data_IF_608512962667
#
_entry.id   IF_608512962667
#
_cell.length_a   1.000
_cell.length_b   1.000
_cell.length_c   1.000
_cell.angle_alpha   90.00
_cell.angle_beta   90.00
_cell.angle_gamma   90.00
#
_symmetry.space_group_name_H-M   'P 1'
#
loop_
_entity.id
_entity.type
_entity.pdbx_description
1 polymer ?
#
# COMPACT_ATOMS: atom_id res chain seq x y z
N UNK A 1 4.89 68.08 -5.02
CA UNK A 1 5.01 67.62 -3.61
C UNK A 1 3.91 67.28 -3.21
N UNK A 2 3.51 65.57 -3.37
CA UNK A 2 2.40 65.12 -2.65
C UNK A 2 3.20 64.43 -1.57
N UNK A 3 2.54 64.31 -0.34
CA UNK A 3 2.55 63.21 0.94
C UNK A 3 1.84 62.02 0.77
N UNK A 4 2.96 60.93 0.92
CA UNK A 4 2.53 59.73 0.93
C UNK A 4 2.32 59.30 2.45
N UNK A 5 1.08 58.63 2.75
CA UNK A 5 0.80 58.60 4.40
C UNK A 5 1.45 57.01 4.32
N UNK A 6 1.83 56.49 5.11
CA UNK A 6 2.31 55.58 5.69
C UNK A 6 1.08 54.82 6.60
N UNK A 7 0.21 54.00 6.02
CA UNK A 7 -0.75 53.07 7.14
C UNK A 7 0.01 52.05 7.44
N UNK A 8 0.54 51.78 9.03
CA UNK A 8 0.95 51.10 9.62
C UNK A 8 -0.44 50.15 10.03
N UNK A 9 -0.62 48.99 9.10
CA UNK A 9 -1.23 48.05 9.84
C UNK A 9 -0.75 47.18 11.08
N UNK A 10 -1.37 47.32 12.27
CA UNK A 10 -0.44 46.34 13.45
C UNK A 10 -1.51 45.21 13.46
N UNK A 11 -0.85 44.17 12.52
CA UNK A 11 -1.71 42.04 13.26
C UNK A 11 -1.44 42.33 14.73
N UNK A 12 -1.98 42.03 15.68
CA UNK A 12 -1.97 41.69 16.95
C UNK A 12 -2.00 40.30 16.63
N UNK A 13 -1.02 39.45 16.53
CA UNK A 13 -1.26 37.56 16.67
C UNK A 13 -1.34 37.54 18.10
N UNK A 14 -2.82 37.08 18.11
CA UNK A 14 -3.60 36.45 19.41
C UNK A 14 -2.71 35.39 19.45
N UNK A 15 -1.63 35.10 20.29
CA UNK A 15 -1.74 33.35 20.62
C UNK A 15 -2.36 32.72 21.61
N UNK A 16 -3.60 31.74 20.76
CA UNK A 16 -4.07 30.62 21.35
C UNK A 16 -2.88 29.44 21.96
N UNK A 17 -2.96 28.93 23.23
CA UNK A 17 -2.13 27.75 23.97
C UNK A 17 -2.83 26.29 23.16
N UNK A 18 -2.28 25.96 22.02
CA UNK A 18 -2.63 24.92 21.41
C UNK A 18 -1.57 23.64 21.94
N UNK A 19 -2.00 23.42 23.19
CA UNK A 19 -1.68 22.16 23.85
C UNK A 19 -2.83 21.73 24.51
N UNK A 20 -3.35 20.80 24.50
CA UNK A 20 -3.25 19.35 24.58
C UNK A 20 -4.05 18.18 23.50
N UNK A 21 -4.22 18.67 22.30
CA UNK A 21 -5.23 17.29 21.44
C UNK A 21 -3.88 16.63 20.62
N UNK A 22 -2.83 16.60 20.57
CA UNK A 22 -1.89 16.77 19.60
C UNK A 22 -1.18 15.41 19.95
N UNK A 23 -0.88 15.28 21.17
CA UNK A 23 -0.11 14.07 21.84
C UNK A 23 -0.74 12.37 21.18
N UNK A 24 -1.95 12.52 21.56
CA UNK A 24 -2.65 11.56 21.50
C UNK A 24 -2.79 10.32 20.18
N UNK A 25 -2.44 11.01 19.29
CA UNK A 25 -2.79 10.74 18.03
C UNK A 25 -1.66 9.79 17.47
N UNK A 26 -0.45 10.93 17.73
CA UNK A 26 0.85 10.63 17.31
C UNK A 26 1.47 9.34 18.57
N UNK A 27 1.51 9.03 19.39
CA UNK A 27 1.41 7.57 20.13
C UNK A 27 0.59 6.82 19.46
N UNK A 28 -0.59 7.02 18.96
CA UNK A 28 -1.41 5.74 18.72
C UNK A 28 -0.68 5.32 17.23
N UNK A 29 -0.43 6.24 16.44
CA UNK A 29 0.48 6.18 15.07
C UNK A 29 1.78 4.89 15.31
N UNK A 30 2.91 5.70 16.46
CA UNK A 30 4.20 4.88 16.36
C UNK A 30 3.76 3.53 17.34
N UNK A 31 2.84 3.65 17.99
CA UNK A 31 2.76 2.00 18.59
C UNK A 31 2.22 0.88 17.78
N UNK A 32 0.87 1.52 16.77
CA UNK A 32 0.89 0.95 14.89
C UNK A 32 1.97 0.61 14.33
N UNK A 33 3.05 0.96 14.09
CA UNK A 33 4.01 1.61 13.33
C UNK A 33 4.75 0.08 14.11
N UNK A 34 5.02 -0.06 15.11
CA UNK A 34 6.05 -1.27 15.75
C UNK A 34 5.29 -2.83 16.13
N UNK A 35 3.92 -2.64 16.18
CA UNK A 35 2.90 -3.88 15.92
C UNK A 35 3.12 -4.36 14.63
N UNK A 36 3.29 -3.91 13.73
CA UNK A 36 3.09 -3.73 12.34
C UNK A 36 4.93 -4.82 11.89
N UNK A 37 5.52 -3.79 12.57
CA UNK A 37 6.87 -5.03 12.49
C UNK A 37 7.07 -5.46 13.42
N UNK A 38 6.40 -6.12 14.24
CA UNK A 38 6.51 -7.43 15.14
C UNK A 38 5.61 -8.50 14.14
N UNK A 39 4.47 -8.33 13.62
CA UNK A 39 4.04 -8.97 13.07
C UNK A 39 4.53 -9.56 11.55
N UNK A 40 5.74 -8.47 10.56
CA UNK A 40 5.96 -8.42 9.73
C UNK A 40 7.56 -9.96 9.78
N UNK A 41 7.53 -9.92 11.39
CA UNK A 41 8.70 -11.03 11.96
C UNK A 41 8.17 -12.01 11.92
N UNK A 42 7.01 -12.87 12.24
CA UNK A 42 6.38 -13.20 12.11
C UNK A 42 5.45 -13.89 11.34
N UNK A 43 5.54 -14.03 10.10
CA UNK A 43 5.20 -14.30 8.43
C UNK A 43 4.11 -15.60 8.88
N UNK A 44 2.38 -15.27 9.61
CA UNK A 44 1.74 -16.58 9.79
C UNK A 44 1.72 -16.90 8.35
N UNK A 45 1.70 -17.94 7.98
CA UNK A 45 1.87 -19.11 6.73
C UNK A 45 0.07 -18.40 5.88
N UNK A 46 -0.65 -18.70 7.09
CA UNK A 46 -1.56 -18.54 6.79
C UNK A 46 -2.32 -17.46 5.86
N UNK A 47 -1.76 -16.06 6.23
CA UNK A 47 -2.39 -14.34 6.33
C UNK A 47 -1.59 -14.15 4.71
N UNK A 48 -0.77 -15.21 3.92
CA UNK A 48 0.47 -15.03 2.86
C UNK A 48 -1.09 -14.98 1.72
N UNK A 49 -0.96 -14.01 1.04
CA UNK A 49 -2.09 -14.56 -0.34
C UNK A 49 -1.20 -14.28 -1.41
N UNK A 50 -0.55 -13.90 -1.86
CA UNK A 50 0.74 -13.42 -2.59
C UNK A 50 2.25 -13.42 -2.29
N UNK A 51 3.33 -14.53 -3.31
CA UNK A 51 4.25 -13.99 -3.43
C UNK A 51 4.90 -14.27 -4.59
N UNK A 52 5.46 -13.38 -5.40
CA UNK A 52 5.78 -12.95 -6.74
C UNK A 52 7.48 -12.92 -6.66
N UNK A 53 7.90 -13.76 -6.87
CA UNK A 53 9.69 -13.79 -6.82
C UNK A 53 9.97 -13.68 -8.44
N UNK A 54 10.69 -12.07 -8.69
CA UNK A 54 11.32 -11.64 -9.82
C UNK A 54 12.49 -11.69 -10.07
N UNK A 55 13.23 -12.08 -10.86
CA UNK A 55 14.00 -11.55 -11.48
C UNK A 55 14.75 -10.43 -12.42
N UNK A 56 15.60 -9.33 -11.89
CA UNK A 56 16.15 -8.68 -12.58
C UNK A 56 16.58 -8.97 -13.91
N UNK A 57 16.36 -7.99 -15.17
CA UNK A 57 16.79 -8.03 -15.98
C UNK A 57 18.41 -7.83 -16.46
N UNK A 58 19.03 -8.16 -17.60
CA UNK A 58 20.16 -7.82 -18.03
C UNK A 58 19.75 -6.59 -18.09
N UNK A 59 21.36 -5.64 -17.64
CA UNK A 59 21.71 -4.29 -17.28
C UNK A 59 20.98 -3.14 -16.55
N UNK A 60 20.05 -4.13 -15.86
CA UNK A 60 19.72 -3.12 -14.78
C UNK A 60 20.13 -3.36 -13.43
N UNK A 61 19.96 -2.46 -12.17
CA UNK A 61 20.83 -2.71 -11.07
C UNK A 61 19.32 -3.13 -9.82
N UNK A 62 19.31 -4.04 -9.21
CA UNK A 62 18.26 -4.34 -8.12
C UNK A 62 18.05 -3.25 -7.79
N UNK A 63 18.18 -2.28 -7.52
CA UNK A 63 17.60 -0.81 -6.76
C UNK A 63 17.21 -0.24 -7.76
N UNK A 64 17.42 0.16 -9.17
CA UNK A 64 16.87 0.49 -9.99
C UNK A 64 15.14 -0.38 -10.67
N UNK A 65 15.77 -1.65 -10.20
CA UNK A 65 14.35 -2.62 -10.63
C UNK A 65 13.12 -2.45 -8.84
N UNK A 66 13.80 -2.53 -8.10
CA UNK A 66 13.22 -2.24 -7.08
C UNK A 66 12.66 -1.04 -6.88
N UNK A 67 12.90 0.13 -7.17
CA UNK A 67 12.49 1.83 -7.47
C UNK A 67 10.99 1.60 -8.83
N UNK A 68 11.45 1.00 -9.71
CA UNK A 68 10.46 0.45 -10.80
C UNK A 68 8.80 -0.30 -10.41
N UNK A 69 9.45 -1.09 -9.54
CA UNK A 69 8.36 -2.15 -9.02
C UNK A 69 7.90 -1.08 -8.12
N UNK A 70 8.35 -0.61 -7.06
CA UNK A 70 7.31 0.29 -6.27
C UNK A 70 6.86 1.63 -6.23
N UNK A 71 7.20 1.70 -7.68
CA UNK A 71 6.24 2.69 -8.06
C UNK A 71 4.98 2.27 -9.00
N UNK A 72 5.57 1.11 -9.73
CA UNK A 72 4.22 0.59 -10.46
C UNK A 72 3.40 0.02 -8.91
N UNK A 73 3.57 -0.51 -8.20
CA UNK A 73 3.00 -1.17 -7.20
C UNK A 73 1.82 0.37 -6.47
N UNK A 74 2.82 1.09 -6.33
CA UNK A 74 2.47 2.37 -5.94
C UNK A 74 1.49 3.55 -6.55
N UNK A 75 1.32 3.00 -8.50
CA UNK A 75 0.46 3.75 -8.96
C UNK A 75 -0.80 2.73 -9.53
N UNK A 76 -0.81 1.33 -9.34
CA UNK A 76 -1.82 0.37 -9.03
C UNK A 76 -3.10 1.25 -9.14
N UNK A 77 -3.95 0.82 -9.97
CA UNK A 77 -5.52 1.11 -9.83
C UNK A 77 -6.07 0.54 -8.83
N UNK A 78 -5.91 -0.19 -7.52
CA UNK A 78 -6.52 -0.55 -6.59
C UNK A 78 -7.96 -0.32 -6.91
N UNK A 79 -9.00 0.79 -6.37
CA UNK A 79 -9.67 1.33 -6.47
C UNK A 79 -10.68 0.79 -7.70
N UNK A 80 -9.92 0.57 -8.63
CA UNK A 80 -10.89 -0.08 -10.11
C UNK A 80 -11.01 -1.29 -9.59
N UNK A 81 -10.38 -1.93 -9.03
CA UNK A 81 -10.74 -3.42 -8.91
C UNK A 81 -11.58 -3.81 -8.24
N UNK A 82 -12.17 -2.91 -7.42
CA UNK A 82 -13.14 -3.59 -7.01
C UNK A 82 -14.59 -3.04 -6.67
N UNK A 83 -15.40 -3.38 -7.28
CA UNK A 83 -16.62 -2.38 -8.24
C UNK A 83 -17.49 -1.96 -7.19
N UNK A 84 -17.69 -2.80 -5.63
CA UNK A 84 -18.92 -1.95 -4.62
C UNK A 84 -17.91 -1.80 -3.22
N UNK A 85 -16.56 -1.79 -3.14
CA UNK A 85 -16.15 -1.72 -1.87
C UNK A 85 -14.96 -0.54 -1.89
N UNK A 86 -15.38 0.09 -0.67
CA UNK A 86 -14.83 1.42 -0.73
C UNK A 86 -13.34 0.81 -0.10
N UNK A 87 -12.17 1.30 -0.67
CA UNK A 87 -11.42 1.35 -0.11
C UNK A 87 -9.97 1.95 0.08
N UNK A 88 -8.74 2.60 0.78
CA UNK A 88 -7.88 3.63 0.47
C UNK A 88 -6.32 2.32 0.37
N UNK A 89 -5.34 2.73 -0.21
CA UNK A 89 -4.54 2.69 -0.70
C UNK A 89 -3.40 3.93 -0.07
N UNK A 90 -1.77 3.38 0.47
CA UNK A 90 -1.06 4.32 0.87
C UNK A 90 0.20 3.66 0.85
N UNK A 91 0.95 4.45 -0.19
CA UNK A 91 2.51 3.74 0.15
C UNK A 91 3.13 3.86 1.32
N UNK A 92 4.23 2.72 1.44
CA UNK A 92 4.85 2.72 2.61
C UNK A 92 6.56 2.99 2.42
N UNK A 93 6.73 3.66 3.42
CA UNK A 93 8.56 4.01 4.04
C UNK A 93 9.15 2.87 3.60
N UNK A 94 8.97 2.04 4.79
CA UNK A 94 9.83 1.02 4.87
C UNK A 94 10.36 -0.56 4.21
N UNK A 95 9.26 -0.39 3.59
CA UNK A 95 9.37 -2.10 2.32
C UNK A 95 9.36 -1.72 0.90
N UNK A 96 8.79 -0.12 0.62
CA UNK A 96 8.87 0.17 -0.53
C UNK A 96 7.31 -0.31 -1.50
N UNK A 97 6.77 -1.11 -0.68
CA UNK A 97 5.36 -1.56 -0.86
C UNK A 97 3.91 -0.44 -0.84
N UNK A 98 3.07 -1.19 -0.17
CA UNK A 98 1.71 -0.88 -0.46
C UNK A 98 0.67 -1.12 0.66
N UNK A 99 -0.33 -0.20 1.49
CA UNK A 99 -1.44 -0.93 2.43
C UNK A 99 -2.52 -0.67 1.92
N UNK A 100 -3.78 -1.46 1.56
CA UNK A 100 -4.53 -1.43 0.81
C UNK A 100 -5.50 -1.53 2.05
N UNK A 101 -6.36 -0.84 2.41
CA UNK A 101 -7.32 -0.84 3.75
C UNK A 101 -8.80 -0.89 2.87
N UNK A 102 -9.24 -1.83 3.81
CA UNK A 102 -10.78 -1.74 3.39
C UNK A 102 -11.92 -0.96 4.01
N UNK A 103 -12.32 -0.02 3.50
CA UNK A 103 -13.29 0.46 4.83
C UNK A 103 -14.50 -0.02 4.48
N UNK A 104 -15.27 0.65 5.66
CA UNK A 104 -16.48 -0.01 5.79
C UNK A 104 -17.73 1.12 5.11
N UNK A 105 -18.91 0.35 4.51
CA UNK A 105 -19.43 1.58 4.09
C UNK A 105 -20.11 2.28 4.60
N UNK A 106 -19.98 3.40 4.86
CA UNK A 106 -20.47 4.86 5.43
C UNK A 106 -21.69 4.43 6.06
N UNK A 107 -22.18 4.22 7.69
CA UNK A 107 -23.36 4.24 8.29
C UNK A 107 -23.04 5.27 8.97
N UNK A 108 -24.31 5.53 9.66
CA UNK A 108 -24.33 6.74 10.21
C UNK A 108 -23.76 6.94 11.88
N UNK A 109 -23.59 5.18 11.97
CA UNK A 109 -22.92 4.95 12.90
C UNK A 109 -21.18 4.90 12.65
N UNK A 110 -20.25 5.52 12.71
CA UNK A 110 -18.59 5.71 12.49
C UNK A 110 -17.83 4.83 11.32
N UNK A 111 -17.35 5.59 10.43
CA UNK A 111 -16.38 4.39 9.52
C UNK A 111 -15.45 4.06 10.49
N UNK A 112 -15.35 2.23 10.52
CA UNK A 112 -14.42 1.60 11.31
C UNK A 112 -13.37 1.65 9.67
N UNK A 113 -12.04 0.54 9.77
CA UNK A 113 -11.18 0.04 9.28
C UNK A 113 -11.68 -1.57 9.68
N UNK A 114 -11.67 -2.40 8.01
CA UNK A 114 -12.41 -3.76 8.02
C UNK A 114 -11.14 -4.54 7.42
N UNK A 115 -10.03 -4.68 8.09
CA UNK A 115 -8.70 -5.28 7.09
C UNK A 115 -7.98 -4.54 6.06
N UNK A 116 -7.45 -5.61 5.34
CA UNK A 116 -6.87 -5.30 4.40
C UNK A 116 -5.81 -6.34 3.74
N UNK A 117 -5.04 -5.37 2.88
CA UNK A 117 -3.87 -6.18 2.12
C UNK A 117 -2.09 -5.49 2.42
N UNK A 118 -1.47 -6.01 2.89
CA UNK A 118 -0.32 -5.53 2.96
C UNK A 118 0.59 -6.03 1.78
N UNK A 119 0.98 -5.24 0.67
CA UNK A 119 2.24 -5.37 -0.36
C UNK A 119 3.71 -4.81 0.38
N UNK A 120 4.45 -6.31 0.45
CA UNK A 120 5.56 -5.79 0.51
C UNK A 120 6.64 -5.83 -0.34
N UNK A 121 8.04 -5.35 -0.34
CA UNK A 121 9.12 -5.58 -1.54
C UNK A 121 10.16 -5.56 -1.18
N UNK A 122 10.88 -7.23 -1.23
CA UNK A 122 12.22 -7.12 -0.48
C UNK A 122 13.18 -7.69 -1.65
N UNK A 123 14.39 -7.75 -1.12
CA UNK A 123 15.29 -7.60 -1.88
C UNK A 123 15.82 -9.29 -1.24
N UNK A 124 15.98 -10.68 -2.11
CA UNK A 124 16.51 -11.63 -1.73
C UNK A 124 17.76 -11.69 -2.09
N UNK A 125 18.54 -13.28 -1.38
CA UNK A 125 20.05 -13.25 -1.06
C UNK A 125 20.47 -13.62 -2.38
N UNK A 126 19.81 -14.00 -3.42
CA UNK A 126 20.01 -13.87 -5.21
C UNK A 126 19.80 -13.08 -5.93
N UNK A 127 19.99 -11.56 -5.21
CA UNK A 127 20.06 -10.29 -5.95
C UNK A 127 18.63 -10.45 -6.56
N UNK A 128 17.29 -11.67 -6.40
CA UNK A 128 16.45 -11.17 -6.91
C UNK A 128 15.06 -10.50 -5.92
N UNK A 129 14.05 -9.95 -6.48
CA UNK A 129 12.83 -8.84 -5.76
C UNK A 129 11.67 -10.00 -5.50
N UNK A 130 10.87 -10.01 -4.02
CA UNK A 130 9.63 -10.84 -3.97
C UNK A 130 8.90 -9.44 -3.92
N UNK A 131 7.82 -9.95 -4.12
CA UNK A 131 6.69 -9.07 -3.94
C UNK A 131 5.52 -10.32 -2.87
N UNK A 132 5.39 -9.33 -2.02
CA UNK A 132 4.89 -10.68 -1.09
C UNK A 132 3.26 -9.85 -0.71
N UNK A 133 2.24 -10.22 -0.54
CA UNK A 133 0.94 -9.94 -0.39
C UNK A 133 0.36 -10.33 0.83
N UNK A 134 0.30 -9.89 1.53
CA UNK A 134 0.05 -10.62 3.62
C UNK A 134 -1.73 -10.16 3.76
N UNK A 135 -2.33 -10.09 4.24
CA UNK A 135 -3.88 -9.89 4.77
C UNK A 135 -3.70 -9.28 6.01
N UNK A 136 -4.47 -8.05 5.57
CA UNK A 136 -4.07 -7.51 7.67
C UNK A 136 -5.71 -7.83 7.84
N UNK A 137 -5.85 -8.06 9.11
CA UNK A 137 -7.27 -9.34 9.92
C UNK A 137 -7.63 -8.11 10.47
N UNK A 138 -7.09 -6.91 10.94
CA UNK A 138 -7.45 -5.66 12.15
C UNK A 138 -8.69 -5.34 11.67
N UNK A 139 -9.50 -5.35 12.98
CA UNK A 139 -10.53 -4.96 12.67
C UNK A 139 -12.03 -5.72 11.59
N UNK A 140 -11.61 -6.41 11.04
CA UNK A 140 -12.26 -7.66 10.47
C UNK A 140 -13.25 -8.53 11.26
N UNK A 141 -14.30 -8.39 10.72
CA UNK A 141 -15.12 -9.60 11.74
C UNK A 141 -15.15 -11.27 10.87
N UNK A 142 -15.04 -10.90 9.52
CA UNK A 142 -15.08 -11.52 8.32
C UNK A 142 -14.39 -11.59 7.40
N UNK A 143 -13.25 -12.51 7.25
CA UNK A 143 -12.53 -12.16 5.73
C UNK A 143 -12.97 -12.01 4.79
N UNK A 144 -12.43 -11.00 3.95
CA UNK A 144 -12.86 -10.43 2.45
C UNK A 144 -12.47 -10.74 1.44
N UNK A 145 -12.32 -12.46 1.61
CA UNK A 145 -11.96 -13.31 0.61
C UNK A 145 -12.29 -12.87 -0.83
N UNK A 146 -13.32 -12.48 -1.54
CA UNK A 146 -13.71 -11.77 -2.77
C UNK A 146 -12.93 -10.82 -3.58
N UNK A 147 -12.71 -9.52 -2.53
CA UNK A 147 -12.23 -8.02 -2.47
C UNK A 147 -10.51 -8.91 -2.50
N UNK A 148 -9.85 -9.59 -1.68
CA UNK A 148 -8.73 -9.78 -1.76
C UNK A 148 -8.10 -10.99 -2.91
N UNK A 149 -8.86 -11.95 -3.18
CA UNK A 149 -8.98 -12.85 -4.48
C UNK A 149 -8.84 -11.69 -5.87
N UNK A 150 -10.19 -10.85 -6.49
CA UNK A 150 -9.60 -9.49 -7.08
C UNK A 150 -8.33 -8.72 -7.04
N UNK A 151 -7.96 -7.75 -6.25
CA UNK A 151 -6.80 -7.65 -6.43
C UNK A 151 -5.52 -8.65 -6.59
N UNK A 152 -5.28 -9.63 -5.76
CA UNK A 152 -3.88 -10.33 -6.07
C UNK A 152 -4.60 -10.59 -7.29
N UNK A 153 -5.63 -11.37 -8.46
CA UNK A 153 -5.51 -11.30 -9.23
C UNK A 153 -5.19 -10.72 -10.09
N UNK A 154 -5.78 -9.27 -9.87
CA UNK A 154 -5.84 -8.13 -11.44
C UNK A 154 -4.24 -7.64 -10.88
N UNK A 155 -3.61 -7.82 -9.49
CA UNK A 155 -2.13 -7.27 -9.63
C UNK A 155 -1.20 -8.25 -10.08
N UNK A 156 -1.60 -9.62 -10.21
CA UNK A 156 -0.59 -10.74 -10.66
C UNK A 156 -1.08 -10.65 -12.34
N UNK A 157 -2.23 -9.96 -13.12
CA UNK A 157 -2.06 -9.48 -14.67
C UNK A 157 -1.48 -8.72 -14.64
N UNK A 158 -1.85 -7.42 -14.01
CA UNK A 158 -0.74 -6.11 -14.38
C UNK A 158 0.87 -6.46 -14.10
N UNK A 159 1.05 -6.76 -13.53
CA UNK A 159 2.61 -7.30 -13.29
C UNK A 159 3.13 -8.03 -14.44
N UNK A 160 2.26 -8.89 -15.28
CA UNK A 160 2.16 -10.19 -16.16
C UNK A 160 2.33 -9.27 -17.52
N UNK A 161 1.78 -7.60 -17.51
CA UNK A 161 1.64 -7.05 -18.72
C UNK A 161 0.56 -7.38 -19.33
N UNK A 162 -0.55 -7.91 -18.66
CA UNK A 162 -1.87 -8.21 -19.27
C UNK A 162 -2.81 -7.18 -18.85
N UNK A 163 -3.33 -6.53 -19.40
CA UNK A 163 -4.28 -5.69 -19.90
C UNK A 163 -3.48 -4.69 -19.50
N UNK A 164 -2.31 -3.68 -20.16
CA UNK A 164 -1.47 -2.55 -20.11
C UNK A 164 -2.40 -1.46 -19.82
N UNK A 165 -3.97 -1.69 -20.34
CA UNK A 165 -4.64 0.12 -20.84
C UNK A 165 -5.18 -0.13 -19.65
N UNK A 166 -5.06 -0.81 -18.46
CA UNK A 166 -5.86 -0.57 -17.56
C UNK A 166 -5.31 -1.03 -16.10
N UNK A 167 -4.05 -1.70 -16.12
CA UNK A 167 -3.30 -1.33 -14.66
C UNK A 167 -2.40 -0.58 -14.92
N UNK A 168 -1.75 0.25 -15.70
CA UNK A 168 -0.50 0.98 -15.81
C UNK A 168 0.42 0.59 -16.97
N UNK A 169 1.77 0.88 -17.17
CA UNK A 169 2.61 0.15 -17.47
C UNK A 169 3.40 -0.71 -16.38
N UNK A 170 3.45 -2.02 -16.95
CA UNK A 170 4.39 -2.73 -15.80
C UNK A 170 6.06 -2.92 -15.93
N UNK A 171 6.53 -3.00 -15.14
CA UNK A 171 7.91 -2.75 -15.25
C UNK A 171 8.79 -4.36 -15.73
N UNK A 172 7.76 -4.80 -16.92
CA UNK A 172 8.44 -5.96 -17.73
C UNK A 172 9.52 -5.44 -18.57
N UNK A 173 10.10 -4.52 -18.65
CA UNK A 173 11.74 -4.30 -19.18
C UNK A 173 12.51 -4.14 -18.22
N UNK A 174 12.64 -4.18 -17.35
CA UNK A 174 13.46 -4.38 -15.54
C UNK A 174 13.39 -5.23 -15.11
N UNK A 175 12.01 -6.08 -14.88
CA UNK A 175 11.77 -7.66 -14.20
C UNK A 175 11.14 -8.27 -14.91
N UNK A 176 12.03 -9.51 -14.66
CA UNK A 176 11.03 -11.12 -15.32
C UNK A 176 10.45 -11.78 -13.74
N UNK A 177 9.60 -12.54 -14.65
CA UNK A 177 8.82 -13.57 -13.04
C UNK A 177 9.11 -14.58 -13.46
N UNK A 178 10.06 -15.05 -12.47
CA UNK A 178 10.06 -16.13 -11.79
C UNK A 178 9.45 -16.92 -11.41
N UNK A 179 8.91 -17.22 -10.44
CA UNK A 179 7.57 -17.78 -9.92
C UNK A 179 6.48 -17.36 -9.29
N UNK A 180 5.12 -17.79 -9.25
CA UNK A 180 4.07 -17.00 -8.55
C UNK A 180 3.36 -18.09 -7.63
N UNK A 181 3.50 -17.90 -6.12
CA UNK A 181 2.77 -17.86 -5.33
C UNK A 181 1.20 -17.02 -4.87
N UNK A 182 0.11 -18.03 -4.99
CA UNK A 182 -1.05 -16.96 -4.90
C UNK A 182 -2.07 -18.11 -4.01
N UNK A 183 -2.61 -17.49 -3.12
CA UNK A 183 -3.40 -18.63 -2.35
C UNK A 183 -4.67 -19.46 -3.22
N UNK A 184 -5.26 -18.73 -4.16
CA UNK A 184 -6.19 -19.34 -5.12
C UNK A 184 -6.13 -19.70 -6.22
N UNK A 185 -4.41 -20.23 -5.82
CA UNK A 185 -3.96 -20.81 -7.52
C UNK A 185 -4.57 -22.41 -7.89
N UNK A 186 -5.56 -22.93 -7.00
CA UNK A 186 -5.90 -24.53 -7.32
C UNK A 186 -7.15 -24.27 -6.67
N UNK A 187 -7.95 -23.36 -7.74
CA UNK A 187 -9.10 -23.88 -8.10
C UNK A 187 -9.38 -23.89 -9.57
N UNK A 188 -8.90 -24.49 -10.02
CA UNK A 188 -9.28 -24.84 -11.71
C UNK A 188 -10.37 -25.76 -11.04
N UNK A 189 -11.39 -25.96 -10.87
CA UNK A 189 -12.87 -26.52 -11.10
C UNK A 189 -13.98 -25.42 -11.09
#
# INVERSE_FOLDING_TARGET
MRSLVYIIVFFCFATAPLADGFVVTLRQQQARILRTRQYALQKNEDEILLRVKLGVREGHTVAAAKQRLAQYSQSFPFSAVLPVQPLMYVPTEDDDGVEVTFLRKKTDIKSGMEGGIRFSIEETEDHSLEVTAVRNSEGQTIPKLVAERLIITSFVKGIKGEEENKYGTPPTDVVGIQSIFHKWMDSGN
#
